data_IF_829395434462
#
_entry.id   IF_829395434462
#
_cell.length_a   1.000
_cell.length_b   1.000
_cell.length_c   1.000
_cell.angle_alpha   90.00
_cell.angle_beta   90.00
_cell.angle_gamma   90.00
#
_symmetry.space_group_name_H-M   'P 1'
#
loop_
_entity.id
_entity.type
_entity.pdbx_description
1 polymer ?
#
# COMPACT_ATOMS: atom_id res chain seq x y z
N UNK A 1 -22.72 15.39 68.38
CA UNK A 1 -21.52 16.50 67.56
C UNK A 1 -20.63 15.35 66.50
N UNK A 2 -19.86 14.77 67.62
CA UNK A 2 -18.49 13.44 67.37
C UNK A 2 -18.94 12.48 66.12
N UNK A 3 -20.30 11.81 66.45
CA UNK A 3 -20.82 10.84 66.40
C UNK A 3 -21.06 10.64 64.41
N UNK A 4 -22.22 12.17 64.69
CA UNK A 4 -22.49 12.99 63.38
C UNK A 4 -21.49 13.14 62.10
N UNK A 5 -19.96 13.19 62.72
CA UNK A 5 -19.17 13.59 61.78
C UNK A 5 -18.65 12.25 61.84
N UNK A 6 -18.90 11.55 61.94
CA UNK A 6 -18.14 9.93 61.69
C UNK A 6 -19.05 9.20 60.96
N UNK A 7 -20.08 9.61 60.98
CA UNK A 7 -21.58 9.12 60.10
C UNK A 7 -21.29 9.80 58.70
N UNK A 8 -20.86 11.02 58.32
CA UNK A 8 -20.76 11.35 57.52
C UNK A 8 -19.65 10.99 56.92
N UNK A 9 -18.68 11.16 57.33
CA UNK A 9 -17.34 10.79 56.96
C UNK A 9 -17.21 9.24 56.55
N UNK A 10 -17.94 8.54 57.00
CA UNK A 10 -18.37 7.35 56.29
C UNK A 10 -19.08 7.37 55.79
N UNK A 11 -20.49 8.12 55.08
CA UNK A 11 -21.41 7.89 54.13
C UNK A 11 -20.51 8.68 53.15
N UNK A 12 -19.47 9.43 52.48
CA UNK A 12 -18.61 9.72 51.74
C UNK A 12 -17.34 9.28 51.73
N UNK A 13 -16.46 8.48 52.24
CA UNK A 13 -15.68 7.69 51.72
C UNK A 13 -16.16 6.32 51.17
N UNK A 14 -17.41 6.15 52.03
CA UNK A 14 -17.70 4.76 51.21
C UNK A 14 -17.83 4.25 49.60
N UNK A 15 -18.58 5.20 48.62
CA UNK A 15 -18.49 5.33 47.42
C UNK A 15 -16.53 4.82 47.15
N UNK A 16 -16.13 5.62 47.18
CA UNK A 16 -14.85 5.59 47.03
C UNK A 16 -13.81 4.32 47.49
N UNK A 17 -14.01 3.92 48.92
CA UNK A 17 -13.37 2.53 49.17
C UNK A 17 -14.09 1.16 48.11
N UNK A 18 -15.46 1.29 48.07
CA UNK A 18 -16.03 0.16 47.19
C UNK A 18 -15.52 0.38 45.68
N UNK A 19 -15.06 1.48 45.39
CA UNK A 19 -14.66 1.95 44.08
C UNK A 19 -13.23 1.46 43.83
N UNK A 20 -12.96 1.46 44.90
CA UNK A 20 -11.10 1.04 44.91
C UNK A 20 -10.88 -0.38 45.05
N UNK A 21 -12.07 -0.76 45.51
CA UNK A 21 -12.00 -2.04 46.44
C UNK A 21 -12.82 -2.76 44.73
N UNK A 22 -13.55 -2.32 44.37
CA UNK A 22 -13.91 -2.90 42.58
C UNK A 22 -12.92 -2.94 41.61
N UNK A 23 -12.06 -2.01 41.66
CA UNK A 23 -11.04 -1.74 41.20
C UNK A 23 -9.87 -2.90 41.08
N UNK A 24 -9.65 -2.76 42.50
CA UNK A 24 -8.89 -4.11 42.75
C UNK A 24 -8.91 -5.12 42.52
N UNK A 25 -10.46 -6.12 42.67
CA UNK A 25 -11.01 -7.07 42.50
C UNK A 25 -11.15 -7.23 41.07
N UNK A 26 -11.25 -6.30 40.21
CA UNK A 26 -11.39 -6.79 39.28
C UNK A 26 -10.23 -6.67 38.48
N UNK A 27 -9.43 -7.86 38.60
CA UNK A 27 -8.39 -8.42 37.63
C UNK A 27 -8.97 -7.90 36.21
N UNK A 28 -8.82 -6.69 35.57
CA UNK A 28 -8.96 -6.20 34.54
C UNK A 28 -8.10 -7.40 33.65
N UNK A 29 -8.48 -8.27 32.73
CA UNK A 29 -7.91 -8.84 31.33
C UNK A 29 -7.29 -7.22 31.16
N UNK A 30 -5.99 -7.18 30.73
CA UNK A 30 -5.40 -6.60 30.37
C UNK A 30 -5.78 -6.32 28.76
N UNK A 31 -6.41 -5.70 27.81
CA UNK A 31 -6.84 -4.85 27.05
C UNK A 31 -5.66 -4.91 26.09
N UNK A 32 -5.24 -6.53 25.47
CA UNK A 32 -3.82 -6.73 24.70
C UNK A 32 -4.79 -6.39 23.84
N UNK A 33 -3.91 -5.25 23.13
CA UNK A 33 -4.46 -4.49 21.74
C UNK A 33 -3.40 -5.37 20.83
N UNK A 34 -3.66 -6.24 20.08
CA UNK A 34 -2.96 -6.46 18.87
C UNK A 34 -2.94 -5.56 17.92
N UNK A 35 -1.12 -5.07 18.09
CA UNK A 35 -1.10 -4.17 17.04
C UNK A 35 -0.86 -4.08 15.73
N UNK A 36 -1.05 -5.77 15.57
CA UNK A 36 0.05 -6.40 14.66
C UNK A 36 -0.90 -6.03 13.30
N UNK A 37 -2.28 -5.93 13.36
CA UNK A 37 -3.27 -5.91 11.88
C UNK A 37 -2.86 -3.79 12.01
N UNK A 38 -2.14 -3.35 12.74
CA UNK A 38 -2.29 -1.61 12.65
C UNK A 38 -0.56 -1.68 11.89
N UNK A 39 -0.13 -2.90 12.09
CA UNK A 39 1.61 -2.67 11.49
C UNK A 39 1.89 -3.07 10.00
N UNK A 40 0.79 -4.43 9.92
CA UNK A 40 0.91 -5.32 8.61
C UNK A 40 -0.15 -4.87 7.63
N UNK A 41 -0.37 -4.44 6.43
CA UNK A 41 -1.07 -3.78 5.88
C UNK A 41 -1.82 -5.25 5.07
N UNK A 42 -1.28 -6.37 5.25
CA UNK A 42 -1.27 -7.78 4.87
C UNK A 42 -1.74 -8.70 6.02
N UNK A 43 -1.74 -8.11 7.10
CA UNK A 43 -2.48 -8.88 8.05
C UNK A 43 -3.52 -9.91 8.09
N UNK A 44 -4.78 -9.44 7.75
CA UNK A 44 -6.27 -10.10 7.11
C UNK A 44 -6.08 -11.18 6.20
N UNK A 45 -5.30 -11.43 5.08
CA UNK A 45 -4.80 -11.75 4.37
C UNK A 45 -3.65 -13.41 5.16
N UNK A 46 -2.70 -12.56 5.54
CA UNK A 46 -1.60 -13.76 6.21
C UNK A 46 -2.29 -14.33 7.10
N UNK A 47 -3.24 -13.96 8.16
CA UNK A 47 -3.67 -14.39 9.38
C UNK A 47 -4.86 -15.50 8.71
N UNK A 48 -5.39 -15.24 7.93
CA UNK A 48 -6.47 -16.25 7.16
C UNK A 48 -5.91 -17.47 6.29
N UNK A 49 -5.01 -17.12 5.72
CA UNK A 49 -3.95 -17.91 5.17
C UNK A 49 -3.41 -19.44 5.88
N UNK A 50 -2.68 -18.65 7.11
CA UNK A 50 -2.39 -19.57 8.14
C UNK A 50 -3.65 -20.38 8.93
N UNK A 51 -4.25 -19.74 9.18
CA UNK A 51 -5.84 -20.65 9.71
C UNK A 51 -6.26 -21.61 8.77
N UNK A 52 -6.52 -21.36 7.54
CA UNK A 52 -7.08 -22.47 6.74
C UNK A 52 -6.05 -23.53 6.26
N UNK A 53 -4.35 -22.95 6.22
CA UNK A 53 -3.44 -23.79 5.95
C UNK A 53 -2.97 -25.03 7.35
N UNK A 54 -3.23 -24.38 8.40
CA UNK A 54 -3.14 -25.05 9.79
C UNK A 54 -4.31 -25.96 9.23
N UNK A 55 -5.53 -26.18 8.97
CA UNK A 55 -6.78 -26.50 9.33
C UNK A 55 -6.63 -27.39 8.35
N UNK A 56 -6.17 -27.26 6.70
CA UNK A 56 -6.40 -28.03 5.35
C UNK A 56 -6.27 -29.91 5.57
N UNK A 57 -5.38 -29.75 6.51
CA UNK A 57 -4.42 -31.34 6.34
C UNK A 57 -5.59 -32.22 7.13
N UNK A 58 -6.50 -31.32 8.46
CA UNK A 58 -7.58 -31.85 9.24
C UNK A 58 -8.88 -31.92 8.36
N UNK A 59 -8.92 -31.72 6.83
CA UNK A 59 -10.21 -31.50 6.25
C UNK A 59 -10.83 -33.01 6.35
N UNK A 60 -12.17 -33.17 6.79
CA UNK A 60 -12.87 -34.19 6.35
C UNK A 60 -14.38 -34.25 5.66
N UNK A 61 -14.53 -35.11 4.75
CA UNK A 61 -15.98 -34.83 4.07
C UNK A 61 -16.50 -33.64 3.72
N UNK A 62 -15.08 -32.57 2.76
CA UNK A 62 -15.75 -31.32 2.66
C UNK A 62 -16.06 -30.55 3.88
N UNK A 63 -15.56 -31.02 4.72
CA UNK A 63 -15.80 -30.03 5.66
C UNK A 63 -14.39 -29.70 6.53
N UNK A 64 -14.00 -27.94 7.27
CA UNK A 64 -13.10 -27.90 7.31
C UNK A 64 -13.30 -26.64 8.94
N UNK A 65 -12.27 -27.17 10.00
CA UNK A 65 -12.79 -26.82 11.39
C UNK A 65 -12.10 -25.13 11.51
N UNK A 66 -12.33 -24.18 11.10
CA UNK A 66 -11.29 -22.95 11.49
C UNK A 66 -11.97 -22.47 12.99
N UNK A 67 -12.63 -21.46 12.90
CA UNK A 67 -13.28 -20.74 14.05
C UNK A 67 -14.43 -21.43 14.69
N UNK A 68 -15.16 -22.37 13.26
CA UNK A 68 -16.18 -23.22 13.38
C UNK A 68 -15.99 -23.92 12.34
N UNK A 69 -16.70 -25.11 11.95
CA UNK A 69 -17.32 -26.09 11.49
C UNK A 69 -17.71 -25.13 9.82
N UNK A 70 -16.88 -25.20 8.80
CA UNK A 70 -17.27 -24.52 7.67
C UNK A 70 -17.29 -25.76 6.55
N UNK A 71 -18.30 -25.52 5.86
CA UNK A 71 -18.39 -26.54 4.47
C UNK A 71 -17.19 -25.83 3.17
N UNK A 72 -16.90 -26.61 3.11
CA UNK A 72 -15.97 -26.25 1.74
C UNK A 72 -15.96 -26.52 0.28
N UNK A 73 -15.88 -26.01 -0.64
CA UNK A 73 -16.56 -25.93 -2.00
C UNK A 73 -14.73 -25.71 -2.11
N UNK A 74 -14.28 -27.18 -3.40
CA UNK A 74 -13.07 -27.34 -3.86
C UNK A 74 -13.08 -26.87 -5.18
N UNK A 75 -11.95 -26.39 -5.47
CA UNK A 75 -12.68 -25.49 -7.37
C UNK A 75 -10.94 -25.78 -8.08
N UNK A 76 -11.11 -26.16 -9.46
CA UNK A 76 -9.37 -26.09 -9.45
C UNK A 76 -10.26 -26.09 -11.41
N UNK A 77 -8.80 -25.43 -12.53
CA UNK A 77 -9.50 -24.93 -12.95
C UNK A 77 -10.47 -23.95 -13.77
N UNK A 78 -11.32 -24.07 -14.74
CA UNK A 78 -12.58 -23.24 -15.08
C UNK A 78 -13.58 -23.61 -15.05
N UNK A 79 -14.11 -23.07 -13.71
CA UNK A 79 -14.96 -23.28 -12.71
C UNK A 79 -16.40 -22.30 -13.27
N UNK A 80 -17.69 -22.96 -13.56
CA UNK A 80 -18.77 -22.59 -14.04
C UNK A 80 -19.99 -22.93 -12.69
N UNK A 81 -20.19 -21.39 -12.08
CA UNK A 81 -21.50 -20.96 -11.13
C UNK A 81 -22.76 -21.29 -11.75
N UNK A 82 -23.29 -22.28 -11.54
CA UNK A 82 -25.07 -22.01 -12.06
C UNK A 82 -26.27 -21.57 -10.75
N UNK A 83 -25.51 -21.36 -9.52
CA UNK A 83 -26.28 -20.59 -8.45
C UNK A 83 -25.55 -19.47 -8.56
N UNK A 84 -27.26 -18.41 -7.78
CA UNK A 84 -25.89 -16.94 -8.00
C UNK A 84 -25.57 -16.81 -6.43
N UNK A 85 -25.91 -17.51 -5.57
CA UNK A 85 -24.93 -17.47 -4.34
C UNK A 85 -24.09 -18.93 -3.51
N UNK A 86 -23.06 -18.33 -3.52
CA UNK A 86 -22.13 -19.58 -2.87
C UNK A 86 -22.15 -19.46 -1.30
N UNK A 87 -22.66 -19.98 -0.61
CA UNK A 87 -22.43 -20.50 1.29
C UNK A 87 -21.22 -20.79 1.72
N UNK A 88 -20.61 -21.51 0.94
CA UNK A 88 -19.40 -22.50 0.81
C UNK A 88 -18.16 -21.65 1.44
N UNK A 89 -16.82 -21.60 2.42
CA UNK A 89 -15.78 -21.40 2.43
C UNK A 89 -15.26 -22.24 0.49
N UNK A 90 -14.31 -21.44 -0.02
CA UNK A 90 -14.08 -21.93 -1.54
C UNK A 90 -12.56 -22.18 -1.21
N UNK A 91 -11.94 -23.26 -1.59
CA UNK A 91 -10.71 -23.75 -1.65
C UNK A 91 -10.02 -24.04 -2.93
N UNK A 92 -9.78 -22.64 -3.73
CA UNK A 92 -8.78 -22.93 -5.01
C UNK A 92 -7.53 -23.57 -4.91
N UNK A 93 -7.51 -23.88 -6.38
CA UNK A 93 -6.35 -24.54 -6.50
C UNK A 93 -5.60 -23.86 -7.84
N UNK A 94 -6.22 -23.35 -8.36
CA UNK A 94 -5.70 -22.07 -10.06
C UNK A 94 -6.77 -22.07 -10.55
N UNK A 95 -7.89 -21.65 -10.15
CA UNK A 95 -9.29 -20.93 -10.85
C UNK A 95 -9.68 -20.00 -11.43
N UNK A 96 -10.41 -20.17 -12.53
CA UNK A 96 -10.90 -19.62 -13.38
C UNK A 96 -12.53 -19.07 -12.94
N UNK A 97 -12.97 -18.31 -12.12
CA UNK A 97 -14.23 -18.07 -12.12
C UNK A 97 -15.51 -17.71 -12.69
N UNK A 98 -16.27 -18.30 -13.46
CA UNK A 98 -16.83 -18.20 -14.89
C UNK A 98 -18.51 -18.55 -14.26
N UNK A 99 -18.96 -17.00 -13.81
CA UNK A 99 -20.77 -17.62 -13.49
C UNK A 99 -21.51 -17.62 -14.94
N UNK A 100 -22.79 -18.57 -14.38
CA UNK A 100 -23.14 -18.62 -16.10
C UNK A 100 -24.81 -17.32 -16.38
N UNK A 101 -24.50 -17.23 -14.73
CA UNK A 101 -25.76 -15.82 -14.83
C UNK A 101 -24.60 -14.60 -14.45
N UNK A 102 -25.52 -13.65 -14.34
CA UNK A 102 -25.02 -12.20 -13.64
C UNK A 102 -25.36 -12.17 -12.50
N UNK A 103 -24.48 -11.73 -11.37
CA UNK A 103 -24.35 -11.41 -9.56
C UNK A 103 -24.56 -13.06 -9.00
N UNK A 104 -22.92 -13.34 -9.40
CA UNK A 104 -22.47 -14.37 -8.55
C UNK A 104 -22.16 -13.45 -7.24
N UNK A 105 -22.64 -14.20 -6.08
CA UNK A 105 -22.24 -13.62 -4.59
C UNK A 105 -21.47 -14.94 -3.92
N UNK A 106 -20.30 -14.60 -3.50
CA UNK A 106 -19.58 -15.60 -2.16
C UNK A 106 -19.81 -14.65 -0.79
N UNK A 107 -20.53 -15.62 -0.12
CA UNK A 107 -21.20 -15.11 0.72
C UNK A 107 -19.66 -15.33 2.05
N UNK A 108 -18.78 -16.33 1.82
CA UNK A 108 -17.50 -16.79 2.75
C UNK A 108 -16.64 -16.22 1.75
N UNK A 109 -15.31 -16.21 2.32
CA UNK A 109 -14.04 -16.24 2.32
C UNK A 109 -13.63 -17.52 1.02
N UNK A 110 -12.49 -16.88 0.19
CA UNK A 110 -11.66 -17.51 -0.71
C UNK A 110 -10.65 -17.27 -0.14
N UNK A 111 -10.01 -18.85 -0.31
CA UNK A 111 -9.10 -18.81 -0.18
C UNK A 111 -8.20 -19.67 -1.71
N UNK A 112 -6.81 -19.27 -2.58
CA UNK A 112 -6.28 -19.60 -3.38
C UNK A 112 -4.73 -20.10 -3.14
N UNK A 113 -4.59 -21.66 -3.49
CA UNK A 113 -3.10 -22.02 -3.83
C UNK A 113 -2.04 -21.50 -4.68
N UNK A 114 -2.91 -21.20 -5.79
CA UNK A 114 -2.39 -20.32 -6.94
C UNK A 114 -3.15 -19.13 -7.28
N UNK A 115 -3.38 -18.84 -8.67
CA UNK A 115 -3.76 -17.60 -8.94
C UNK A 115 -5.65 -17.98 -8.99
N UNK A 116 -6.04 -16.61 -8.55
CA UNK A 116 -7.49 -16.94 -8.76
C UNK A 116 -7.89 -16.00 -9.63
N UNK A 117 -8.93 -16.10 -10.76
CA UNK A 117 -9.33 -14.96 -11.99
C UNK A 117 -10.64 -15.24 -11.77
N UNK A 118 -11.02 -13.73 -11.54
CA UNK A 118 -12.51 -13.27 -11.35
C UNK A 118 -12.86 -12.09 -13.10
N UNK A 119 -13.13 -13.27 -14.22
CA UNK A 119 -12.95 -12.45 -15.56
C UNK A 119 -14.19 -11.83 -16.01
N UNK A 120 -15.48 -12.64 -15.20
CA UNK A 120 -16.74 -12.01 -15.41
C UNK A 120 -17.21 -10.68 -14.73
N UNK A 121 -18.31 -10.33 -15.12
CA UNK A 121 -18.76 -8.74 -14.44
C UNK A 121 -19.46 -9.09 -12.91
N UNK A 122 -20.20 -8.24 -12.29
CA UNK A 122 -20.90 -8.54 -11.27
C UNK A 122 -20.91 -9.21 -10.42
N UNK A 123 -19.16 -9.56 -9.92
CA UNK A 123 -19.00 -11.09 -9.00
C UNK A 123 -19.06 -10.21 -7.32
N UNK A 124 -19.88 -10.23 -6.75
CA UNK A 124 -19.54 -9.99 -5.47
C UNK A 124 -18.92 -11.31 -4.41
N UNK A 125 -17.47 -10.27 -3.63
CA UNK A 125 -16.81 -11.54 -3.33
C UNK A 125 -16.60 -10.56 -1.63
N UNK A 126 -16.72 -11.34 -0.43
CA UNK A 126 -16.52 -11.11 0.48
C UNK A 126 -15.31 -11.21 0.87
N UNK A 127 -14.31 -11.51 0.63
CA UNK A 127 -12.87 -11.32 0.98
C UNK A 127 -12.11 -12.80 -0.23
N UNK A 128 -10.81 -12.40 -0.21
CA UNK A 128 -10.33 -13.07 -0.94
C UNK A 128 -8.51 -13.18 -0.34
N UNK A 129 -8.54 -14.22 -0.94
CA UNK A 129 -6.90 -14.38 -0.45
C UNK A 129 -5.79 -15.11 -1.62
N UNK A 130 -4.75 -15.18 -2.30
CA UNK A 130 -3.95 -15.99 -3.45
C UNK A 130 -2.80 -15.70 -2.81
N UNK A 131 -2.40 -17.62 -2.45
CA UNK A 131 -1.02 -17.19 -2.86
C UNK A 131 0.47 -16.83 -4.02
N UNK A 132 -0.51 -16.62 -5.29
CA UNK A 132 -0.28 -15.85 -6.20
C UNK A 132 -0.48 -14.90 -6.34
N UNK A 133 -1.46 -15.04 -7.65
CA UNK A 133 -1.85 -13.86 -7.68
C UNK A 133 -3.56 -13.65 -7.97
N UNK A 134 -3.92 -12.55 -8.14
CA UNK A 134 -5.89 -11.96 -8.23
C UNK A 134 -5.84 -11.10 -9.28
N UNK A 135 -7.08 -11.74 -10.08
CA UNK A 135 -7.09 -10.68 -11.23
C UNK A 135 -8.65 -10.55 -10.78
N UNK A 136 -9.05 -9.30 -11.25
CA UNK A 136 -10.53 -8.97 -11.00
C UNK A 136 -10.76 -7.97 -12.40
N UNK A 137 -11.50 -8.97 -13.18
CA UNK A 137 -12.33 -8.39 -14.03
C UNK A 137 -13.38 -7.34 -14.21
N UNK A 138 -13.80 -6.68 -14.80
CA UNK A 138 -14.74 -5.19 -14.60
C UNK A 138 -15.65 -5.64 -13.50
N UNK A 139 -16.33 -4.80 -13.33
CA UNK A 139 -17.56 -4.47 -12.28
C UNK A 139 -17.71 -6.07 -11.15
N UNK A 140 -16.26 -5.80 -10.92
CA UNK A 140 -16.09 -6.45 -9.36
C UNK A 140 -16.43 -5.40 -7.95
N UNK A 141 -17.42 -6.30 -6.85
CA UNK A 141 -17.48 -5.65 -5.97
C UNK A 141 -17.01 -6.48 -4.85
N UNK A 142 -15.97 -6.07 -3.72
CA UNK A 142 -14.94 -6.57 -2.99
C UNK A 142 -15.99 -6.26 -1.77
N UNK A 143 -16.17 -6.76 -0.57
CA UNK A 143 -17.07 -6.55 0.71
C UNK A 143 -16.29 -6.18 1.42
N UNK A 144 -15.16 -6.74 1.61
CA UNK A 144 -13.68 -6.27 2.89
C UNK A 144 -12.26 -6.09 2.51
N UNK A 145 -11.77 -7.48 1.98
CA UNK A 145 -10.34 -7.55 1.84
C UNK A 145 -10.13 -8.52 0.63
N UNK A 146 -8.67 -8.09 0.09
CA UNK A 146 -8.56 -8.77 -1.02
C UNK A 146 -6.72 -8.96 -0.59
N UNK A 147 -5.88 -10.11 -1.10
CA UNK A 147 -4.52 -10.19 -0.55
C UNK A 147 -4.13 -11.06 -1.54
N UNK A 148 -3.16 -10.72 -2.06
CA UNK A 148 -2.04 -12.16 -2.68
C UNK A 148 -0.44 -11.84 -2.30
N UNK A 149 0.13 -12.66 -2.47
CA UNK A 149 1.66 -13.43 -1.82
C UNK A 149 2.48 -12.22 -2.76
N UNK A 150 1.85 -12.33 -4.14
CA UNK A 150 2.68 -11.59 -5.64
C UNK A 150 1.81 -10.42 -6.13
N UNK A 151 0.95 -10.71 -7.09
CA UNK A 151 0.13 -9.34 -7.77
C UNK A 151 -1.15 -8.94 -7.64
N UNK A 152 -1.28 -8.05 -7.89
CA UNK A 152 -3.35 -7.97 -7.81
C UNK A 152 -3.45 -7.17 -8.99
N UNK A 153 -4.07 -7.66 -10.17
CA UNK A 153 -4.77 -7.39 -10.88
C UNK A 153 -5.88 -6.57 -10.95
N UNK A 154 -6.76 -5.49 -11.19
CA UNK A 154 -8.14 -4.96 -11.12
C UNK A 154 -7.91 -4.19 -12.77
N UNK A 155 -9.12 -4.44 -13.37
CA UNK A 155 -9.50 -3.85 -14.08
C UNK A 155 -10.70 -2.60 -14.19
N UNK A 156 -11.68 -2.05 -14.41
CA UNK A 156 -12.66 -1.36 -14.85
C UNK A 156 -13.56 -0.90 -13.66
N UNK A 157 -14.44 -0.46 -13.38
CA UNK A 157 -15.82 -0.07 -12.62
C UNK A 157 -15.42 -0.74 -11.51
N UNK A 158 -14.70 -1.43 -10.71
CA UNK A 158 -14.96 -2.00 -9.24
C UNK A 158 -15.14 -1.30 -8.55
N UNK A 159 -15.30 -1.86 -7.50
CA UNK A 159 -15.52 -1.37 -5.55
C UNK A 159 -14.50 -2.51 -4.87
N UNK A 160 -13.41 -1.70 -4.32
CA UNK A 160 -12.41 -2.98 -4.26
C UNK A 160 -12.59 -2.80 -2.20
N UNK A 161 -14.01 -2.18 -1.59
CA UNK A 161 -14.31 -2.38 -0.20
C UNK A 161 -13.05 -1.63 -0.03
N UNK A 162 -13.08 -2.22 1.18
CA UNK A 162 -12.13 -2.22 2.59
C UNK A 162 -10.60 -1.74 2.48
N UNK A 163 -10.13 -3.00 2.11
CA UNK A 163 -8.77 -3.15 1.68
C UNK A 163 -8.28 -4.06 0.53
N UNK A 164 -7.67 -3.59 -0.33
CA UNK A 164 -6.55 -4.49 -1.21
C UNK A 164 -5.38 -4.39 -1.09
N UNK A 165 -4.28 -5.53 -0.76
CA UNK A 165 -3.16 -5.68 -0.40
C UNK A 165 -2.51 -6.44 -1.47
N UNK A 166 -1.49 -6.73 -1.83
CA UNK A 166 -0.47 -7.65 -2.39
C UNK A 166 0.80 -7.34 -1.96
N UNK A 167 1.81 -8.69 -2.01
CA UNK A 167 3.55 -8.78 -1.62
C UNK A 167 4.14 -7.94 -2.79
N UNK A 168 3.99 -7.98 -3.53
CA UNK A 168 5.38 -7.08 -4.68
C UNK A 168 4.38 -6.15 -5.85
N UNK A 169 3.10 -6.42 -6.38
CA UNK A 169 2.39 -5.16 -6.78
C UNK A 169 0.89 -5.12 -7.29
N UNK A 170 -0.02 -4.03 -7.24
CA UNK A 170 -0.79 -3.99 -7.28
C UNK A 170 -1.05 -2.68 -8.70
N UNK A 171 -1.99 -2.99 -9.46
CA UNK A 171 -2.12 -2.80 -10.53
C UNK A 171 -3.40 -2.53 -11.26
N UNK A 172 -4.40 -0.99 -11.04
CA UNK A 172 -5.88 -0.90 -10.42
C UNK A 172 -5.99 -0.16 -12.00
N UNK A 173 -6.83 -0.07 -12.61
CA UNK A 173 -7.64 0.00 -14.18
C UNK A 173 -7.95 1.44 -13.62
N UNK A 174 -9.38 2.22 -14.12
CA UNK A 174 -10.07 3.07 -14.05
C UNK A 174 -11.30 2.89 -13.86
N UNK A 175 -11.64 4.14 -13.22
CA UNK A 175 -13.46 4.11 -12.89
C UNK A 175 -13.84 2.86 -11.13
N UNK A 176 -12.32 2.87 -10.47
CA UNK A 176 -12.32 1.93 -9.30
C UNK A 176 -12.55 2.93 -8.27
N UNK A 177 -13.13 2.04 -7.25
CA UNK A 177 -13.65 2.89 -5.78
C UNK A 177 -12.50 2.29 -4.78
N UNK A 178 -11.54 2.43 -3.75
CA UNK A 178 -11.53 1.81 -2.83
C UNK A 178 -11.13 2.95 -1.73
N UNK A 179 -11.07 2.01 -0.59
CA UNK A 179 -10.56 2.64 1.24
C UNK A 179 -9.13 2.58 1.36
N UNK A 180 -8.58 1.51 1.25
CA UNK A 180 -7.29 1.17 1.53
C UNK A 180 -6.04 0.65 0.80
N UNK A 181 -5.18 0.70 -0.26
CA UNK A 181 -4.59 0.14 -0.76
C UNK A 181 -3.18 -0.41 0.09
N UNK A 182 -2.37 -1.39 -0.25
CA UNK A 182 -0.71 -1.45 -0.04
C UNK A 182 -0.49 -1.99 -1.32
N UNK A 183 0.76 -1.96 -1.61
CA UNK A 183 1.94 -3.02 -2.62
C UNK A 183 3.41 -2.27 -2.21
N UNK A 184 4.24 -2.98 -2.70
CA UNK A 184 6.09 -1.66 -2.85
C UNK A 184 5.73 -1.48 -3.77
N UNK A 185 5.23 -1.50 -5.02
CA UNK A 185 4.93 -1.21 -5.91
C UNK A 185 2.92 -1.11 -6.53
N UNK A 186 2.34 0.40 -6.56
CA UNK A 186 1.18 0.39 -6.89
C UNK A 186 1.04 1.24 -8.30
N UNK A 187 0.19 0.69 -8.99
CA UNK A 187 0.01 1.46 -10.62
C UNK A 187 -1.33 1.72 -10.55
N UNK A 188 -1.65 2.78 -10.45
CA UNK A 188 -2.93 3.61 -11.17
C UNK A 188 -3.27 3.68 -11.87
N UNK A 189 -5.05 3.70 -12.32
CA UNK A 189 -5.16 4.13 -13.81
C UNK A 189 -4.68 4.15 -15.09
N UNK A 190 -3.97 2.89 -15.12
CA UNK A 190 -3.19 1.67 -15.69
C UNK A 190 -3.59 0.69 -16.00
N UNK A 191 -3.69 -0.24 -17.07
CA UNK A 191 -4.16 -1.60 -17.03
C UNK A 191 -3.09 -2.11 -17.31
N UNK A 192 -2.89 -3.65 -16.52
CA UNK A 192 -1.98 -4.59 -16.49
C UNK A 192 -1.27 -4.63 -17.88
N UNK A 193 -1.85 -4.85 -19.19
CA UNK A 193 -0.96 -4.68 -20.46
C UNK A 193 -0.18 -3.81 -20.70
N UNK A 194 -0.57 -2.62 -20.24
CA UNK A 194 0.19 -1.50 -20.65
C UNK A 194 1.64 -1.60 -20.13
N UNK A 195 2.81 -0.86 -21.25
CA UNK A 195 4.07 -0.52 -20.32
C UNK A 195 3.84 0.42 -19.64
N UNK A 196 5.06 0.37 -18.91
CA UNK A 196 5.46 1.49 -17.73
C UNK A 196 5.78 2.96 -18.37
N UNK A 197 5.08 3.65 -18.87
CA UNK A 197 4.77 4.92 -19.35
C UNK A 197 5.78 5.86 -18.72
N UNK A 198 5.43 6.13 -17.18
CA UNK A 198 6.55 7.05 -16.37
C UNK A 198 7.34 6.81 -16.12
N UNK A 199 8.09 5.33 -15.62
CA UNK A 199 8.63 5.31 -15.49
C UNK A 199 10.40 5.31 -15.94
N UNK A 200 10.34 5.48 -17.37
CA UNK A 200 11.19 5.78 -18.29
C UNK A 200 11.79 7.08 -18.43
N UNK A 201 10.94 7.94 -17.69
CA UNK A 201 11.22 9.86 -17.95
C UNK A 201 11.42 10.45 -17.23
N UNK A 202 11.53 9.57 -15.40
CA UNK A 202 11.90 10.42 -14.08
C UNK A 202 13.59 10.76 -14.43
N UNK A 203 13.51 12.26 -14.00
CA UNK A 203 14.76 13.03 -13.40
C UNK A 203 15.45 12.13 -12.30
N UNK A 204 16.78 11.75 -13.08
CA UNK A 204 17.32 10.72 -12.27
C UNK A 204 17.78 11.13 -10.76
N UNK A 205 17.57 12.86 -10.90
CA UNK A 205 18.31 14.05 -9.32
C UNK A 205 17.35 13.00 -8.53
N UNK A 206 16.19 12.62 -8.49
CA UNK A 206 14.99 12.54 -8.17
C UNK A 206 15.61 11.47 -7.19
N UNK A 207 16.05 10.29 -7.87
CA UNK A 207 16.53 9.25 -6.72
C UNK A 207 17.51 9.60 -5.83
N UNK A 208 18.01 10.73 -5.88
CA UNK A 208 19.78 10.80 -4.85
C UNK A 208 18.36 11.42 -3.51
N UNK A 209 19.39 10.58 -2.20
CA UNK A 209 18.93 10.62 -0.96
C UNK A 209 19.03 12.10 -0.69
N UNK A 210 17.73 12.89 -0.03
CA UNK A 210 17.90 14.46 0.32
C UNK A 210 18.84 13.78 1.31
N UNK A 211 19.45 15.10 1.02
CA UNK A 211 20.75 15.95 2.28
C UNK A 211 19.63 16.73 3.34
N UNK A 212 19.63 15.97 4.44
CA UNK A 212 18.42 16.32 5.49
C UNK A 212 19.33 17.76 6.04
N UNK A 213 19.13 18.97 5.44
CA UNK A 213 19.68 20.36 6.05
C UNK A 213 18.33 20.64 7.00
N UNK A 214 17.92 20.68 7.70
CA UNK A 214 16.84 21.50 8.38
C UNK A 214 17.08 22.99 8.13
N UNK A 215 16.45 23.62 7.30
CA UNK A 215 16.06 25.14 7.76
C UNK A 215 15.02 25.17 7.65
N UNK A 216 14.04 26.17 8.36
CA UNK A 216 12.88 26.24 8.77
C UNK A 216 12.38 27.53 8.00
N UNK A 217 11.51 27.30 6.69
CA UNK A 217 11.06 29.06 6.08
C UNK A 217 9.52 29.45 5.85
N UNK A 218 9.38 30.10 6.27
CA UNK A 218 7.90 30.63 6.59
C UNK A 218 7.80 31.30 5.43
N UNK A 219 7.16 31.02 4.12
CA UNK A 219 6.94 31.03 2.87
C UNK A 219 5.91 30.23 2.29
N UNK A 220 4.92 31.45 1.53
CA UNK A 220 3.81 30.81 0.41
C UNK A 220 4.23 30.28 -0.82
N UNK A 221 5.37 30.55 -1.18
CA UNK A 221 5.95 30.76 -2.95
C UNK A 221 7.43 29.92 -2.16
N UNK A 222 7.08 28.66 -3.39
CA UNK A 222 8.72 28.40 -3.65
C UNK A 222 8.98 28.43 -5.10
N UNK A 223 9.58 29.08 -5.20
CA UNK A 223 10.03 29.39 -6.69
C UNK A 223 11.55 29.74 -7.28
N UNK A 224 12.01 30.59 -8.30
CA UNK A 224 13.46 30.21 -8.61
C UNK A 224 14.24 31.02 -7.86
N UNK A 225 13.85 31.98 -7.14
CA UNK A 225 14.80 32.96 -6.26
C UNK A 225 15.54 31.86 -5.26
N UNK A 226 15.03 31.16 -4.77
CA UNK A 226 15.60 29.90 -3.94
C UNK A 226 16.07 28.95 -4.34
N UNK A 227 15.98 28.61 -5.30
CA UNK A 227 16.70 27.72 -6.31
C UNK A 227 18.67 27.83 -5.73
N UNK A 228 19.11 26.65 -5.45
CA UNK A 228 20.61 26.57 -5.64
C UNK A 228 21.18 26.69 -7.24
N UNK A 229 22.57 27.14 -6.97
CA UNK A 229 23.48 26.46 -8.33
C UNK A 229 23.15 24.82 -9.02
N UNK A 230 22.98 23.92 -7.82
CA UNK A 230 22.88 22.67 -7.80
C UNK A 230 21.07 22.53 -8.53
N UNK A 231 20.17 23.02 -8.82
CA UNK A 231 18.94 23.59 -9.43
C UNK A 231 17.75 22.82 -8.36
N UNK A 232 17.83 22.98 -7.15
CA UNK A 232 17.51 22.63 -5.88
C UNK A 232 17.39 23.27 -5.09
N UNK A 233 15.99 23.44 -4.13
CA UNK A 233 15.86 24.41 -2.65
C UNK A 233 15.80 23.60 -1.86
N UNK A 234 17.08 24.16 -0.75
CA UNK A 234 17.38 22.86 0.03
C UNK A 234 16.72 23.11 1.59
N UNK A 235 15.19 23.41 1.57
CA UNK A 235 15.00 24.11 2.63
C UNK A 235 13.66 23.49 3.16
N UNK A 236 13.38 22.61 4.68
CA UNK A 236 12.00 22.74 5.04
C UNK A 236 11.43 23.83 4.85
N UNK A 237 10.21 23.72 4.36
CA UNK A 237 9.11 25.19 4.24
C UNK A 237 8.14 24.82 5.31
N UNK A 238 7.64 26.03 6.00
CA UNK A 238 6.46 25.85 6.74
C UNK A 238 5.93 27.40 7.02
N UNK A 239 4.70 27.13 6.77
CA UNK A 239 3.83 28.05 6.33
C UNK A 239 2.26 28.00 7.23
N UNK A 240 1.91 29.05 7.92
CA UNK A 240 0.90 29.07 8.55
C UNK A 240 -0.66 29.66 7.27
N UNK A 241 -0.27 29.35 6.33
CA UNK A 241 -1.19 29.36 4.54
C UNK A 241 -0.79 28.36 3.64
N UNK A 242 -1.35 28.84 2.92
CA UNK A 242 -1.33 27.78 1.57
C UNK A 242 0.13 27.80 0.95
N UNK A 243 0.65 26.91 0.29
CA UNK A 243 2.05 26.80 -0.21
C UNK A 243 1.68 26.42 -1.30
N UNK A 244 2.91 26.95 -2.46
CA UNK A 244 2.47 26.52 -3.97
C UNK A 244 3.71 26.68 -4.37
N UNK A 245 4.65 25.35 -4.82
CA UNK A 245 5.95 24.98 -5.44
C UNK A 245 5.26 25.21 -7.02
N UNK A 246 6.35 25.94 -7.60
CA UNK A 246 6.22 26.16 -8.97
C UNK A 246 6.66 25.39 -9.77
N UNK A 247 6.80 25.18 -10.84
CA UNK A 247 7.03 24.17 -12.18
C UNK A 247 8.67 23.55 -12.41
N UNK A 248 8.92 22.73 -12.39
CA UNK A 248 10.35 22.33 -12.45
C UNK A 248 11.28 22.30 -11.19
N UNK A 249 10.76 23.07 -10.24
CA UNK A 249 11.60 22.95 -8.90
C UNK A 249 11.64 21.66 -8.14
N UNK A 250 12.88 21.33 -7.45
CA UNK A 250 13.33 20.65 -6.61
C UNK A 250 13.48 20.55 -5.54
N UNK A 251 12.18 20.55 -4.23
CA UNK A 251 12.56 20.78 -3.18
C UNK A 251 12.92 19.39 -2.44
N UNK A 252 14.28 20.08 -1.84
CA UNK A 252 14.47 18.88 -0.80
C UNK A 252 14.12 18.32 0.14
N UNK A 253 13.69 19.14 1.22
CA UNK A 253 13.15 19.64 2.67
C UNK A 253 11.94 18.45 2.71
N UNK A 254 10.71 19.17 3.73
CA UNK A 254 9.48 18.92 4.35
C UNK A 254 8.74 19.98 3.71
N UNK A 255 7.59 19.90 3.82
CA UNK A 255 6.42 20.75 3.52
C UNK A 255 5.31 20.88 4.80
N UNK A 256 5.15 22.08 5.27
CA UNK A 256 4.20 22.07 6.56
C UNK A 256 4.04 22.89 6.33
N UNK A 257 2.16 22.65 6.44
CA UNK A 257 1.47 23.77 5.85
C UNK A 257 -0.32 23.83 6.68
N UNK A 258 -0.69 25.13 7.55
CA UNK A 258 -1.66 24.99 7.78
C UNK A 258 -2.97 25.21 6.88
N UNK A 259 -2.41 25.81 5.60
CA UNK A 259 -3.72 26.19 4.61
C UNK A 259 -3.23 24.47 3.12
N UNK A 260 -3.45 24.69 2.24
CA UNK A 260 -3.28 23.56 0.57
C UNK A 260 -2.44 23.83 0.36
N UNK A 261 -1.41 22.54 -0.12
CA UNK A 261 -0.54 22.47 -0.58
C UNK A 261 -0.68 21.95 -2.03
N UNK A 262 0.18 22.90 -3.04
CA UNK A 262 0.12 22.47 -4.35
C UNK A 262 1.05 22.29 -5.04
N UNK A 263 1.73 21.71 -5.90
CA UNK A 263 3.11 20.91 -5.94
C UNK A 263 2.53 21.07 -7.66
N UNK A 264 3.17 21.82 -8.76
CA UNK A 264 2.88 22.08 -9.60
C UNK A 264 3.88 21.50 -10.62
N UNK A 265 3.28 21.26 -12.03
CA UNK A 265 3.67 20.28 -13.17
C UNK A 265 4.99 20.02 -13.16
N UNK A 266 5.63 18.67 -12.81
CA UNK A 266 7.25 18.32 -12.91
C UNK A 266 7.99 18.97 -11.86
N UNK A 267 7.63 19.46 -11.00
CA UNK A 267 8.22 19.82 -9.51
C UNK A 267 8.31 18.72 -8.79
N UNK A 268 9.35 18.83 -7.56
CA UNK A 268 9.99 17.40 -6.99
C UNK A 268 10.09 17.70 -5.81
N UNK A 269 9.16 16.95 -4.63
CA UNK A 269 9.34 17.20 -3.02
C UNK A 269 9.97 15.93 -2.84
N UNK A 270 11.44 15.65 -2.30
CA UNK A 270 12.06 14.94 -1.51
C UNK A 270 11.81 13.95 -0.12
N UNK A 271 11.13 15.40 0.77
CA UNK A 271 10.83 15.18 1.63
C UNK A 271 9.69 14.95 1.95
N UNK A 272 8.78 15.21 3.05
CA UNK A 272 7.24 14.44 3.39
C UNK A 272 6.62 16.27 3.53
N UNK A 273 4.97 15.73 2.68
CA UNK A 273 4.11 16.45 3.10
C UNK A 273 3.34 16.40 4.04
N UNK A 274 2.82 17.69 4.80
CA UNK A 274 2.09 17.81 6.23
C UNK A 274 1.24 19.04 6.19
N UNK A 275 -0.03 18.48 5.49
CA UNK A 275 -1.26 20.27 5.11
C UNK A 275 -2.53 19.53 5.84
N UNK A 276 -3.24 21.05 6.69
CA UNK A 276 -3.98 20.98 7.18
C UNK A 276 -5.43 20.57 6.20
N UNK A 277 -4.98 21.24 4.57
CA UNK A 277 -5.92 21.83 3.91
C UNK A 277 -5.69 20.51 2.79
N UNK A 278 -6.72 20.55 1.70
CA UNK A 278 -6.30 20.12 0.32
C UNK A 278 -4.77 20.08 -0.04
N UNK A 279 -4.42 19.08 -0.61
CA UNK A 279 -3.24 18.41 -1.20
C UNK A 279 -3.27 18.45 -3.04
N UNK A 280 -2.81 19.19 -3.84
CA UNK A 280 -2.83 18.91 -5.45
C UNK A 280 -1.24 18.53 -6.08
N UNK A 281 -1.35 17.24 -6.32
CA UNK A 281 0.05 17.22 -6.99
C UNK A 281 -0.18 17.60 -8.76
N UNK A 282 0.17 18.38 -9.16
CA UNK A 282 -0.32 18.89 -11.07
C UNK A 282 0.44 17.30 -11.78
N UNK A 283 0.37 17.24 -12.88
CA UNK A 283 1.15 16.83 -13.72
C UNK A 283 2.49 16.25 -14.05
N UNK A 284 2.89 14.87 -13.55
CA UNK A 284 4.31 14.30 -13.73
C UNK A 284 4.73 14.90 -12.19
N UNK A 285 4.10 15.65 -11.39
CA UNK A 285 4.53 16.19 -9.77
C UNK A 285 5.09 14.81 -8.99
N UNK A 286 6.18 15.25 -8.64
CA UNK A 286 7.03 13.69 -7.61
C UNK A 286 6.73 14.06 -6.27
N UNK A 287 6.68 13.14 -4.98
CA UNK A 287 6.76 13.21 -3.63
C UNK A 287 7.61 12.26 -3.53
N UNK A 288 9.18 12.06 -2.79
CA UNK A 288 9.24 10.79 -2.15
C UNK A 288 9.28 10.74 -1.09
N UNK A 289 8.99 11.11 -0.52
CA UNK A 289 8.16 11.22 1.35
C UNK A 289 6.83 11.10 1.34
N UNK A 290 6.58 11.28 2.72
CA UNK A 290 5.40 10.55 3.42
C UNK A 290 4.17 11.71 3.17
N UNK A 291 3.13 11.60 2.98
CA UNK A 291 1.89 13.07 2.28
C UNK A 291 0.55 12.51 3.01
N UNK A 292 0.48 13.64 3.93
CA UNK A 292 -0.44 13.82 4.99
C UNK A 292 -1.38 15.20 4.95
N UNK A 293 -2.68 14.72 4.72
CA UNK A 293 -3.24 15.65 5.03
C UNK A 293 -4.61 15.49 5.92
N UNK A 294 -5.52 16.47 6.25
CA UNK A 294 -7.07 16.69 6.80
C UNK A 294 -7.72 16.75 5.78
N UNK A 295 -7.40 17.32 4.26
CA UNK A 295 -8.48 17.69 2.97
C UNK A 295 -7.76 16.44 2.75
N UNK A 296 -8.17 16.55 1.29
CA UNK A 296 -8.50 15.79 0.17
C UNK A 296 -6.99 15.47 -0.44
N UNK A 297 -6.88 14.46 -1.46
CA UNK A 297 -5.17 14.46 -2.00
C UNK A 297 -5.66 14.36 -3.40
N UNK A 298 -5.56 14.94 -4.35
CA UNK A 298 -5.44 15.05 -6.08
C UNK A 298 -4.63 14.52 -6.65
N UNK A 299 -4.18 13.46 -7.69
CA UNK A 299 -2.87 13.23 -8.34
C UNK A 299 -3.81 13.66 -9.64
N UNK A 300 -2.97 14.57 -10.35
CA UNK A 300 -3.29 14.72 -11.39
C UNK A 300 -2.15 13.60 -12.84
N UNK A 301 -2.53 13.57 -13.95
CA UNK A 301 -1.81 12.77 -14.85
C UNK A 301 -0.35 12.24 -14.51
N UNK A 302 0.57 11.46 -14.27
CA UNK A 302 1.71 10.95 -14.02
C UNK A 302 2.57 11.16 -12.76
N UNK A 303 1.46 12.20 -11.54
CA UNK A 303 1.88 12.32 -10.27
C UNK A 303 1.99 10.87 -9.57
N UNK A 304 3.47 11.01 -8.73
CA UNK A 304 3.75 9.80 -8.65
C UNK A 304 4.22 10.19 -6.54
N UNK A 305 4.46 9.11 -6.17
CA UNK A 305 4.13 9.42 -4.66
C UNK A 305 5.42 7.97 -4.10
N UNK A 306 6.48 8.18 -3.49
CA UNK A 306 7.62 7.63 -3.28
C UNK A 306 8.90 6.99 -3.93
N UNK A 307 9.38 6.12 -3.93
CA UNK A 307 10.42 5.42 -5.41
C UNK A 307 10.29 3.97 -4.97
N UNK A 308 11.05 2.93 -5.56
CA UNK A 308 11.26 1.65 -5.59
C UNK A 308 11.52 1.02 -3.97
N UNK A 309 12.69 1.31 -3.85
CA UNK A 309 13.10 1.19 -2.23
C UNK A 309 12.71 1.90 -1.14
N UNK A 310 11.47 2.47 -1.15
CA UNK A 310 11.13 3.20 0.26
C UNK A 310 9.12 3.21 0.47
N UNK A 311 9.20 2.14 0.94
CA UNK A 311 7.67 2.54 1.37
C UNK A 311 6.99 3.67 2.41
N UNK A 312 6.43 4.41 1.92
CA UNK A 312 5.92 5.83 1.84
C UNK A 312 4.26 5.72 2.49
N UNK A 313 3.76 6.53 3.01
CA UNK A 313 2.04 6.28 3.05
C UNK A 313 2.02 7.73 2.70
N UNK A 314 0.66 7.75 2.15
CA UNK A 314 -0.55 8.22 1.82
C UNK A 314 -1.66 8.52 2.08
N UNK A 315 -1.90 9.90 2.95
CA UNK A 315 -3.04 9.53 4.18
C UNK A 315 -4.02 10.75 3.67
N UNK A 316 -5.31 10.93 3.79
CA UNK A 316 -6.36 11.78 3.41
C UNK A 316 -7.03 11.42 4.87
N UNK A 317 -7.61 12.72 4.86
CA UNK A 317 -9.00 12.31 5.87
C UNK A 317 -10.14 12.48 4.98
N UNK A 318 -10.02 13.03 4.26
CA UNK A 318 -10.47 13.35 3.29
C UNK A 318 -10.85 12.13 2.12
N UNK A 319 -11.04 12.80 0.57
CA UNK A 319 -11.00 11.77 -0.25
C UNK A 319 -9.37 11.59 -0.96
N UNK A 320 -8.79 10.34 -1.89
CA UNK A 320 -7.85 10.94 -2.52
C UNK A 320 -8.43 10.57 -4.21
N UNK A 321 -7.93 11.33 -4.95
CA UNK A 321 -8.49 11.07 -6.33
C UNK A 321 -7.14 11.03 -7.08
N UNK A 322 -7.25 9.92 -8.16
CA UNK A 322 -6.36 9.79 -8.77
C UNK A 322 -6.05 9.78 -10.65
N UNK A 323 -5.99 10.45 -11.51
CA UNK A 323 -6.38 10.67 -12.82
C UNK A 323 -5.61 9.75 -13.77
N UNK A 324 -4.72 8.53 -13.50
CA UNK A 324 -3.88 7.68 -14.06
C UNK A 324 -2.29 8.17 -14.68
N UNK A 325 -2.19 7.10 -14.84
CA UNK A 325 -0.71 7.09 -14.37
C UNK A 325 0.34 7.15 -13.25
N UNK A 326 -0.59 7.33 -12.49
CA UNK A 326 0.31 7.27 -11.27
C UNK A 326 0.58 6.36 -10.37
N UNK A 327 1.91 6.93 -9.62
CA UNK A 327 2.69 5.74 -9.04
C UNK A 327 2.69 5.65 -7.29
N UNK A 328 2.39 5.00 -6.93
CA UNK A 328 2.80 4.67 -5.11
C UNK A 328 3.01 3.97 -4.74
N UNK A 329 4.90 4.07 -3.87
CA UNK A 329 5.37 3.41 -3.42
C UNK A 329 4.46 2.84 -1.64
N UNK A 330 4.12 1.78 -1.51
CA UNK A 330 3.34 1.35 -0.53
C UNK A 330 2.32 1.57 -0.08
N UNK A 331 1.30 2.32 1.14
CA UNK A 331 0.14 2.50 1.79
C UNK A 331 -0.44 3.77 1.12
N UNK A 332 -1.39 3.66 0.71
CA UNK A 332 -2.71 4.84 0.52
C UNK A 332 -3.70 4.44 1.04
N UNK A 333 -4.43 5.41 1.66
CA UNK A 333 -5.43 5.64 3.21
C UNK A 333 -6.31 6.30 2.87
N UNK A 334 -7.47 6.28 2.93
CA UNK A 334 -8.41 7.67 2.72
C UNK A 334 -9.90 7.24 3.63
N UNK A 335 -10.01 7.59 4.38
CA UNK A 335 -11.16 8.02 5.23
C UNK A 335 -12.42 7.92 4.41
N UNK A 336 -12.26 9.38 3.65
CA UNK A 336 -13.68 9.10 2.46
C UNK A 336 -13.75 8.70 1.46
N UNK A 337 -12.87 7.50 1.09
CA UNK A 337 -12.54 6.86 -0.20
C UNK A 337 -11.59 7.43 -1.10
N UNK A 338 -11.22 6.17 -1.72
CA UNK A 338 -10.46 6.62 -2.55
C UNK A 338 -11.06 6.46 -4.08
N UNK A 339 -10.81 7.38 -5.13
CA UNK A 339 -11.00 7.05 -6.39
C UNK A 339 -10.23 7.35 -7.54
N UNK A 340 -10.06 6.02 -8.63
CA UNK A 340 -9.14 6.47 -9.91
C UNK A 340 -10.43 6.69 -10.82
N UNK A 341 -9.84 7.92 -11.82
CA UNK A 341 -11.01 8.41 -12.64
C UNK A 341 -9.99 8.48 -14.18
N UNK A 342 -10.95 7.85 -15.21
CA UNK A 342 -10.69 7.71 -16.33
C UNK A 342 -9.78 9.05 -17.10
N UNK A 343 -9.26 9.41 -17.55
CA UNK A 343 -8.87 10.16 -18.77
C UNK A 343 -8.99 9.82 -19.95
N UNK A 344 -9.88 10.14 -20.82
CA UNK A 344 -10.61 10.11 -21.75
C UNK A 344 -10.08 9.21 -22.72
N UNK A 345 -10.01 7.98 -22.23
CA UNK A 345 -9.19 6.50 -23.27
C UNK A 345 -10.18 5.55 -23.70
N UNK A 346 -10.48 5.47 -24.76
CA UNK A 346 -11.27 3.67 -24.87
C UNK A 346 -10.20 2.97 -24.43
N UNK A 347 -10.65 1.25 -24.28
CA UNK A 347 -10.14 0.39 -24.01
C UNK A 347 -10.73 -1.11 -24.37
N UNK A 348 -10.25 -1.60 -25.13
CA UNK A 348 -10.61 -3.09 -25.39
C UNK A 348 -9.01 -3.46 -24.66
N UNK A 349 -9.10 -4.84 -23.91
CA UNK A 349 -7.47 -5.83 -24.00
C UNK A 349 -8.39 -6.74 -23.32
N UNK A 350 -7.94 -7.73 -23.29
CA UNK A 350 -7.95 -9.62 -22.63
C UNK A 350 -6.92 -9.05 -21.20
N UNK A 351 -8.10 -9.95 -20.15
CA UNK A 351 -7.79 -9.91 -18.89
C UNK A 351 -6.26 -10.72 -18.88
N UNK A 352 -5.09 -9.90 -18.34
CA UNK A 352 -4.04 -10.42 -18.27
C UNK A 352 -3.39 -9.77 -16.84
N UNK A 353 -2.45 -10.94 -15.90
CA UNK A 353 -1.45 -10.53 -14.92
C UNK A 353 -0.86 -9.64 -15.36
N UNK A 354 0.00 -8.61 -14.30
CA UNK A 354 1.06 -7.20 -14.79
C UNK A 354 2.10 -8.22 -14.85
N UNK A 355 3.20 -8.31 -15.84
CA UNK A 355 4.14 -8.94 -16.04
C UNK A 355 4.82 -9.38 -14.40
N UNK A 356 5.29 -10.63 -14.60
CA UNK A 356 6.10 -10.55 -12.96
C UNK A 356 7.69 -9.79 -13.35
N UNK A 357 7.98 -9.40 -12.16
CA UNK A 357 9.27 -8.51 -12.21
C UNK A 357 9.98 -9.52 -12.33
N UNK A 358 11.38 -9.23 -13.00
CA UNK A 358 12.01 -10.49 -13.27
C UNK A 358 13.21 -9.94 -11.98
N UNK A 359 13.48 -10.77 -11.25
CA UNK A 359 14.04 -10.97 -10.20
C UNK A 359 15.63 -11.74 -10.10
N UNK A 360 16.47 -11.31 -10.08
CA UNK A 360 17.79 -11.86 -10.14
C UNK A 360 18.24 -12.23 -8.91
N UNK A 361 18.39 -13.93 -8.86
CA UNK A 361 18.79 -14.18 -7.32
C UNK A 361 20.12 -14.26 -7.09
N UNK A 362 20.58 -13.78 -7.82
CA UNK A 362 22.50 -13.55 -8.46
C UNK A 362 22.55 -12.20 -8.64
N UNK A 363 23.24 -11.41 -7.92
CA UNK A 363 23.78 -10.08 -8.55
C UNK A 363 25.44 -10.25 -8.58
N UNK A 364 26.01 -9.76 -10.28
CA UNK A 364 27.64 -9.88 -10.38
C UNK A 364 27.53 -8.22 -10.93
N UNK A 365 28.52 -8.02 -10.40
CA UNK A 365 28.79 -6.14 -10.61
C UNK A 365 29.92 -6.54 -11.94
N UNK A 366 29.34 -5.61 -13.23
CA UNK A 366 30.10 -5.51 -13.91
C UNK A 366 31.59 -4.83 -13.58
N UNK A 367 31.86 -3.92 -12.81
CA UNK A 367 32.60 -3.46 -12.64
C UNK A 367 32.90 -2.14 -11.45
N UNK A 368 33.98 -2.28 -10.69
CA UNK A 368 34.05 -0.94 -9.66
C UNK A 368 33.01 -0.28 -9.19
N UNK A 369 32.84 0.69 -10.85
CA UNK A 369 32.30 2.08 -11.18
C UNK A 369 31.09 1.49 -10.97
N UNK A 370 30.04 0.34 -11.20
CA UNK A 370 28.92 0.15 -11.15
C UNK A 370 28.70 -0.11 -9.50
N UNK A 371 29.69 -1.28 -9.32
CA UNK A 371 29.25 -1.54 -7.90
C UNK A 371 29.44 -0.38 -6.62
N UNK A 372 30.31 0.78 -7.15
CA UNK A 372 30.70 2.36 -5.95
C UNK A 372 29.17 3.29 -5.97
N UNK A 373 28.92 2.89 -7.45
CA UNK A 373 27.50 3.71 -7.80
C UNK A 373 25.94 2.90 -7.20
N UNK A 374 25.94 3.40 -5.87
CA UNK A 374 24.71 2.65 -5.12
C UNK A 374 23.54 3.01 -5.28
N UNK A 375 23.84 4.43 -6.28
CA UNK A 375 22.16 5.36 -6.37
C UNK A 375 21.43 4.82 -8.09
N UNK A 376 22.89 4.18 -8.82
CA UNK A 376 22.23 3.35 -9.76
C UNK A 376 21.83 1.95 -9.92
N UNK A 377 21.50 1.22 -8.73
CA UNK A 377 21.45 -0.08 -8.38
C UNK A 377 20.16 -0.69 -8.74
N UNK A 378 18.96 -0.89 -9.26
CA UNK A 378 17.91 -1.58 -9.33
C UNK A 378 17.61 -2.61 -8.72
N UNK A 379 18.58 -3.17 -7.82
CA UNK A 379 18.00 -4.60 -6.69
C UNK A 379 18.03 -3.93 -5.38
N UNK A 380 18.46 -2.67 -4.60
CA UNK A 380 18.55 -2.33 -3.26
C UNK A 380 16.61 -2.17 -3.26
N UNK A 381 16.67 -3.22 -1.86
CA UNK A 381 15.00 -3.39 -1.37
C UNK A 381 15.10 -4.36 -2.37
N UNK A 382 15.54 -5.76 -2.93
CA UNK A 382 14.79 -6.70 -3.51
C UNK A 382 15.58 -7.52 -2.43
N UNK A 383 14.17 -8.09 -2.00
CA UNK A 383 13.78 -9.24 -1.22
C UNK A 383 14.05 -10.70 -1.92
N UNK A 384 14.35 -10.55 -3.20
CA UNK A 384 14.52 -12.07 -3.77
C UNK A 384 16.00 -12.29 -4.31
N UNK A 385 17.22 -11.25 -4.29
CA UNK A 385 18.81 -11.41 -4.29
C UNK A 385 19.27 -12.47 -2.83
N UNK A 386 19.35 -13.40 -3.25
CA UNK A 386 19.91 -14.48 -2.16
C UNK A 386 21.63 -14.24 -2.21
N UNK A 387 22.22 -14.32 -3.61
CA UNK A 387 23.70 -14.19 -3.54
C UNK A 387 24.10 -12.74 -4.19
N UNK A 388 25.20 -12.10 -3.84
CA UNK A 388 25.99 -11.20 -4.30
C UNK A 388 27.36 -11.54 -4.45
N UNK A 389 28.36 -10.91 -6.00
CA UNK A 389 29.66 -11.13 -6.05
C UNK A 389 30.37 -9.53 -6.31
N UNK A 390 31.12 -9.00 -5.18
CA UNK A 390 31.97 -8.31 -5.38
C UNK A 390 33.12 -8.16 -6.04
N UNK A 391 33.10 -7.46 -6.98
CA UNK A 391 34.09 -7.28 -8.59
C UNK A 391 35.32 -6.89 -7.66
N UNK A 392 36.47 -7.51 -8.29
CA UNK A 392 37.51 -7.43 -7.76
C UNK A 392 37.96 -5.95 -7.95
N UNK A 393 39.02 -5.56 -6.64
CA UNK A 393 39.69 -4.09 -6.27
C UNK A 393 38.63 -3.29 -5.57
N UNK A 394 37.54 -3.82 -5.16
CA UNK A 394 36.32 -3.57 -4.40
C UNK A 394 37.47 -3.54 -2.75
N UNK A 395 37.94 -2.46 -2.37
CA UNK A 395 38.52 -2.70 -0.75
C UNK A 395 37.63 -2.32 0.04
N UNK A 396 36.11 -1.63 0.06
CA UNK A 396 35.30 -1.75 0.76
C UNK A 396 33.96 -1.69 0.34
N UNK A 397 32.74 -2.13 0.99
CA UNK A 397 31.49 -2.26 0.88
C UNK A 397 30.76 -0.74 0.91
N UNK A 398 29.95 -0.29 0.53
CA UNK A 398 29.45 0.67 0.54
C UNK A 398 28.31 0.95 1.51
N UNK A 399 28.12 2.37 2.49
CA UNK A 399 26.72 1.89 3.42
C UNK A 399 25.57 1.56 2.56
N UNK A 400 24.75 1.00 3.30
CA UNK A 400 23.47 0.76 2.59
C UNK A 400 23.93 0.09 1.27
N UNK A 401 24.52 -0.66 0.61
CA UNK A 401 24.72 -1.13 -0.43
C UNK A 401 24.03 -2.38 -1.19
N UNK A 402 23.54 -3.48 0.33
CA UNK A 402 22.63 -4.23 0.46
C UNK A 402 21.30 -3.79 1.23
N UNK A 403 21.10 -2.17 1.18
CA UNK A 403 20.22 -2.34 2.67
C UNK A 403 18.23 -2.52 1.86
N UNK A 404 17.73 -3.58 2.37
CA UNK A 404 16.61 -3.82 2.10
C UNK A 404 16.48 -5.69 1.34
N UNK A 405 17.67 -6.12 1.05
CA UNK A 405 17.72 -7.13 0.39
C UNK A 405 17.90 -8.73 1.44
N UNK A 406 16.67 -8.66 2.21
CA UNK A 406 16.27 -9.49 3.27
C UNK A 406 17.21 -10.95 3.17
N UNK A 407 16.64 -11.69 2.18
CA UNK A 407 16.73 -12.52 1.09
C UNK A 407 18.56 -12.94 1.40
N UNK A 408 19.78 -12.20 1.34
CA UNK A 408 20.65 -12.36 0.67
C UNK A 408 21.82 -13.38 2.11
N UNK A 409 21.82 -14.42 1.54
CA UNK A 409 22.29 -15.60 2.09
C UNK A 409 23.88 -15.87 1.96
N UNK A 410 24.39 -14.80 0.58
CA UNK A 410 25.86 -15.33 0.56
C UNK A 410 26.51 -14.24 -0.32
N UNK A 411 27.45 -13.74 0.21
CA UNK A 411 28.28 -12.29 -0.51
C UNK A 411 30.17 -12.95 -0.74
N UNK A 412 30.23 -12.96 -2.09
CA UNK A 412 31.52 -12.97 -2.93
C UNK A 412 32.05 -12.22 -2.22
N UNK A 413 33.30 -12.50 -1.86
CA UNK A 413 34.52 -10.78 -1.96
C UNK A 413 35.55 -11.50 -2.91
N UNK A 414 36.22 -10.50 -3.19
CA UNK A 414 37.51 -10.46 -4.26
C UNK A 414 38.29 -11.17 -3.68
#
# INVERSE_FOLDING_TARGET
>A
MKVWILIFVCMFSMPLLVAVLHFRMRKGQILKIRQDYVKDARYFGKSFSALVEKALPEMKNGMIMLSRQEKVLETDGKQEFVQPEIENLVIARNTIFCPQQNDLHFQKEIYSEKDALFVKENIRLRAVYSKKRLLFGNKIRLLRWADAEQAVAVYDECDLGERVSSGEQLVIGFDNIFHSLYAPVIRLGQRPEEPDRFMEERDPRIFRMPVMNRYEYNRHYIDDDMVTESGTVPYTIISRGDIKVIEDIILQGDIHSDGAVRIMENASVLGNIFAENDILLEKNATVLGNIFTQGNIIFEEGASAGQPDKIISVVARGTITFYGGNYVYGYVVSEGGGKILKSDREVLGEYCFPREPVHEEKITFRDLSEYENVDLQGFRGDIYVKEAIIPEGASVIPKSQFFGCRSLEKLYLP
#
